data_IF_161536953191
#
_entry.id   IF_161536953191
#
_cell.length_a   1.000
_cell.length_b   1.000
_cell.length_c   1.000
_cell.angle_alpha   90.00
_cell.angle_beta   90.00
_cell.angle_gamma   90.00
#
_symmetry.space_group_name_H-M   'P 1'
#
loop_
_entity.id
_entity.type
_entity.pdbx_description
1 polymer ?
#
# COMPACT_ATOMS: atom_id res chain seq x y z
N UNK A 1 13.08 12.43 -8.48
CA UNK A 1 13.35 11.53 -6.80
C UNK A 1 12.12 11.44 -6.25
N UNK A 2 12.01 10.04 -5.52
CA UNK A 2 10.64 9.92 -5.12
C UNK A 2 10.95 10.00 -3.84
N UNK A 3 9.46 10.63 -3.49
CA UNK A 3 9.70 11.05 -1.64
C UNK A 3 9.21 10.10 -1.28
N UNK A 4 10.24 10.14 -0.07
CA UNK A 4 10.32 8.57 0.57
C UNK A 4 9.71 9.07 2.14
N UNK A 5 9.19 8.12 2.72
CA UNK A 5 8.35 8.22 4.49
C UNK A 5 9.59 8.48 4.97
N UNK A 6 10.62 8.80 4.74
CA UNK A 6 11.77 9.68 5.72
C UNK A 6 11.76 10.42 5.84
N UNK A 7 11.14 11.61 4.48
CA UNK A 7 11.27 12.99 4.00
C UNK A 7 9.87 13.49 4.62
N UNK A 8 8.57 12.52 4.75
CA UNK A 8 7.44 12.88 5.27
C UNK A 8 8.07 12.60 6.69
N UNK A 9 8.39 12.16 7.26
CA UNK A 9 8.75 12.09 9.08
C UNK A 9 9.57 13.27 9.72
N UNK A 10 10.37 13.99 8.68
CA UNK A 10 11.00 14.89 8.80
C UNK A 10 10.17 16.25 8.44
N UNK A 11 9.38 16.34 7.73
CA UNK A 11 8.63 17.55 7.80
C UNK A 11 7.47 17.52 8.71
N UNK A 12 6.76 16.28 9.02
CA UNK A 12 6.03 16.10 9.96
C UNK A 12 6.53 15.76 11.65
N UNK A 13 8.01 16.10 11.89
CA UNK A 13 8.59 16.40 13.21
C UNK A 13 8.52 14.74 13.63
N UNK A 14 8.47 13.83 12.79
CA UNK A 14 7.82 12.60 14.03
C UNK A 14 9.00 11.76 13.77
N UNK A 15 8.91 10.22 14.34
CA UNK A 15 9.82 9.69 13.95
C UNK A 15 8.90 8.69 12.71
N UNK A 16 10.01 7.73 11.92
CA UNK A 16 9.64 6.89 10.64
C UNK A 16 8.67 6.13 11.01
N UNK A 17 8.56 5.22 12.39
CA UNK A 17 7.50 4.31 13.02
C UNK A 17 6.25 5.46 13.36
N UNK A 18 5.96 6.50 13.08
CA UNK A 18 4.77 6.95 13.96
C UNK A 18 4.40 7.02 12.64
N UNK A 19 4.86 7.73 11.25
CA UNK A 19 4.51 7.80 9.96
C UNK A 19 3.89 6.69 9.54
N UNK A 20 4.80 5.58 10.12
CA UNK A 20 4.40 4.14 9.24
C UNK A 20 2.79 3.79 10.12
N UNK A 21 2.71 4.35 11.30
CA UNK A 21 1.71 3.49 12.41
C UNK A 21 0.56 4.52 11.56
N UNK A 22 0.47 5.60 11.47
CA UNK A 22 -0.64 6.78 10.79
C UNK A 22 -1.20 6.26 9.75
N UNK A 23 0.09 6.25 8.67
CA UNK A 23 -0.52 5.34 7.38
C UNK A 23 -0.73 3.86 7.59
N UNK A 24 -0.64 3.13 7.95
CA UNK A 24 -1.02 1.78 8.11
C UNK A 24 -1.81 1.72 9.24
N UNK A 25 -2.59 2.57 9.18
CA UNK A 25 -4.12 2.30 10.53
C UNK A 25 -3.57 2.27 11.64
N UNK A 26 -2.17 1.63 12.39
CA UNK A 26 -2.40 1.26 13.57
C UNK A 26 -2.71 1.86 15.07
N UNK A 27 -2.41 1.67 15.88
CA UNK A 27 -2.52 2.43 16.99
C UNK A 27 -1.08 2.85 17.64
N UNK A 28 -1.33 3.77 18.62
CA UNK A 28 -0.48 4.59 19.36
C UNK A 28 0.04 6.07 18.30
N UNK A 29 -0.49 6.31 17.52
CA UNK A 29 -0.63 7.57 16.98
C UNK A 29 -2.05 8.06 17.48
N UNK A 30 -2.32 9.64 18.25
CA UNK A 30 -2.94 10.52 18.60
C UNK A 30 -3.86 10.79 16.68
N UNK A 31 -5.16 10.88 17.33
CA UNK A 31 -5.87 11.09 16.06
C UNK A 31 -5.65 12.76 15.37
N UNK A 32 -5.31 13.85 16.00
CA UNK A 32 -4.61 14.91 15.46
C UNK A 32 -3.15 14.54 14.61
N UNK A 33 -2.67 13.72 15.21
CA UNK A 33 -1.20 13.54 14.61
C UNK A 33 -1.21 12.48 13.60
N UNK A 34 -2.17 11.70 13.35
CA UNK A 34 -2.55 10.86 12.18
C UNK A 34 -3.50 11.91 10.53
N UNK A 35 -3.91 12.73 11.52
CA UNK A 35 -4.98 13.46 10.07
C UNK A 35 -3.86 14.46 9.78
N UNK A 36 -2.96 15.17 10.75
CA UNK A 36 -1.83 16.28 10.06
C UNK A 36 -0.75 15.02 9.01
N UNK A 37 -0.52 13.89 9.19
CA UNK A 37 0.63 12.80 8.57
C UNK A 37 -0.47 12.61 7.08
N UNK A 38 -1.51 12.22 7.61
CA UNK A 38 -1.97 11.85 5.99
C UNK A 38 -2.46 13.27 5.05
N UNK A 39 -2.79 14.59 6.00
CA UNK A 39 -2.76 15.60 4.54
C UNK A 39 -1.76 15.55 4.02
N UNK A 40 -0.61 15.69 4.93
CA UNK A 40 1.08 16.19 4.21
C UNK A 40 1.25 14.71 3.52
N UNK A 41 0.88 13.40 3.49
CA UNK A 41 0.98 12.64 2.88
C UNK A 41 0.22 12.73 0.99
N UNK A 42 -1.17 13.41 1.16
CA UNK A 42 -1.50 13.86 -0.36
C UNK A 42 -1.10 15.00 -0.40
N UNK A 43 -0.86 15.74 0.41
CA UNK A 43 -0.24 17.61 -0.27
C UNK A 43 0.89 17.02 -1.11
N UNK A 44 1.56 16.23 -0.76
CA UNK A 44 3.10 15.60 -1.46
C UNK A 44 2.73 14.63 -1.95
N UNK A 45 1.89 14.17 -2.66
CA UNK A 45 1.14 12.67 -3.26
C UNK A 45 2.24 11.44 -3.18
N UNK A 46 2.60 11.47 -1.92
CA UNK A 46 3.59 10.21 -1.44
C UNK A 46 2.34 8.80 -2.00
N UNK A 47 3.85 8.26 -2.51
CA UNK A 47 2.53 6.49 -3.00
C UNK A 47 3.15 5.66 -2.20
N UNK A 48 3.12 5.03 -1.28
CA UNK A 48 3.87 4.28 -0.38
C UNK A 48 4.07 2.43 -1.57
N UNK A 49 5.57 2.14 -1.64
CA UNK A 49 5.69 1.41 -2.52
C UNK A 49 5.84 0.20 -1.86
N UNK A 50 4.65 -0.96 -3.18
CA UNK A 50 4.21 -1.79 -2.86
C UNK A 50 5.86 -3.04 -2.80
N UNK A 51 6.69 -2.73 -3.26
CA UNK A 51 7.57 -3.56 -2.80
C UNK A 51 8.14 -3.70 -1.21
N UNK A 52 8.20 -2.50 -1.00
CA UNK A 52 8.70 -2.22 0.41
C UNK A 52 7.86 -2.15 1.92
N UNK A 53 6.01 -2.21 0.85
CA UNK A 53 5.05 -2.55 2.12
C UNK A 53 4.95 -3.99 1.89
N UNK A 54 5.60 -4.97 0.76
CA UNK A 54 5.65 -6.43 0.65
C UNK A 54 7.04 -6.66 1.39
N UNK A 55 7.92 -6.57 1.44
CA UNK A 55 9.26 -6.85 2.73
C UNK A 55 8.93 -6.54 4.22
N UNK A 56 8.09 -5.23 4.54
CA UNK A 56 8.07 -4.68 5.99
C UNK A 56 6.61 -5.72 6.53
N UNK A 57 5.98 -6.40 5.51
CA UNK A 57 4.54 -7.07 5.71
C UNK A 57 5.06 -8.24 5.95
N UNK A 58 6.65 -9.03 5.23
CA UNK A 58 6.45 -10.32 4.85
C UNK A 58 5.42 -10.99 3.57
N UNK A 59 4.69 -10.09 2.93
CA UNK A 59 3.45 -10.56 2.23
C UNK A 59 3.32 -9.71 1.28
N UNK A 60 3.10 -10.30 -0.15
CA UNK A 60 3.08 -9.45 -1.43
C UNK A 60 1.68 -8.59 -1.35
N UNK A 61 0.46 -9.58 -1.01
CA UNK A 61 -0.95 -9.34 -1.26
C UNK A 61 -1.33 -9.66 -2.63
N UNK A 62 -0.36 -10.27 -3.53
CA UNK A 62 -0.42 -10.79 -4.76
C UNK A 62 -1.14 -12.35 -5.17
N UNK A 63 -2.36 -12.09 -5.63
CA UNK A 63 -3.02 -13.48 -6.31
C UNK A 63 -2.25 -13.65 -7.90
N UNK A 64 -1.30 -14.91 -7.48
CA UNK A 64 -0.93 -15.63 -8.78
C UNK A 64 -1.86 -16.63 -9.47
N UNK A 65 -2.54 -15.62 -10.77
CA UNK A 65 -3.67 -16.98 -11.36
C UNK A 65 -2.84 -17.69 -12.80
N UNK A 66 -2.85 -19.34 -12.52
CA UNK A 66 -2.59 -19.89 -13.64
C UNK A 66 -3.90 -20.58 -14.50
N UNK A 67 -4.01 -19.48 -15.67
CA UNK A 67 -4.59 -20.19 -16.77
C UNK A 67 -3.83 -21.06 -17.75
N UNK A 68 -4.99 -22.12 -18.12
CA UNK A 68 -4.12 -22.65 -19.50
C UNK A 68 -4.73 -21.45 -20.60
N UNK A 69 -3.67 -21.96 -21.33
CA UNK A 69 -3.36 -21.16 -22.83
C UNK A 69 -4.32 -20.65 -23.72
N UNK A 70 -5.09 -21.86 -23.78
CA UNK A 70 -5.81 -22.03 -24.86
C UNK A 70 -7.15 -21.20 -24.82
N UNK A 71 -7.43 -20.36 -25.19
CA UNK A 71 -8.58 -19.08 -25.39
C UNK A 71 -9.63 -19.83 -25.70
N UNK A 72 -9.58 -21.21 -26.16
CA UNK A 72 -11.23 -22.11 -26.56
C UNK A 72 -11.44 -22.33 -24.91
N UNK A 73 -11.14 -23.02 -23.94
CA UNK A 73 -11.38 -23.70 -23.17
C UNK A 73 -11.53 -23.37 -21.46
N UNK A 74 -10.52 -21.89 -21.52
CA UNK A 74 -10.42 -20.76 -20.46
C UNK A 74 -11.25 -20.35 -20.04
N UNK A 75 -12.14 -19.82 -20.99
CA UNK A 75 -14.10 -19.36 -20.58
C UNK A 75 -15.29 -20.20 -20.83
N UNK A 76 -14.80 -21.57 -21.47
CA UNK A 76 -16.23 -22.50 -21.65
C UNK A 76 -16.79 -23.02 -21.07
N UNK A 77 -16.07 -23.08 -19.58
CA UNK A 77 -16.90 -23.87 -18.47
C UNK A 77 -18.13 -23.29 -18.44
N UNK A 78 -18.95 -24.61 -17.37
CA UNK A 78 -20.29 -24.86 -17.27
C UNK A 78 -20.96 -23.72 -16.60
N UNK A 79 -20.25 -22.50 -16.27
CA UNK A 79 -20.68 -21.38 -15.19
C UNK A 79 -20.77 -20.40 -16.61
N UNK A 80 -19.99 -19.87 -17.02
CA UNK A 80 -19.97 -18.98 -18.68
C UNK A 80 -20.63 -19.61 -19.89
N UNK A 81 -21.40 -19.17 -20.42
CA UNK A 81 -21.77 -19.34 -21.29
C UNK A 81 -21.66 -18.07 -22.33
N UNK A 82 -20.69 -18.41 -23.33
CA UNK A 82 -20.13 -17.61 -24.12
C UNK A 82 -21.83 -17.54 -24.82
#
# INVERSE_FOLDING_TARGET
>A
MKLTINEIAEIAHVAKSTVSKALNGQKGVSDEKRKQILELAEQLQYEPSASAQALAFSKTGTIGLLLPHEAGYSLSGAYWSA
#
